data_IF_276700163688
#
_entry.id   IF_276700163688
#
_cell.length_a   1.000
_cell.length_b   1.000
_cell.length_c   1.000
_cell.angle_alpha   90.00
_cell.angle_beta   90.00
_cell.angle_gamma   90.00
#
_symmetry.space_group_name_H-M   'P 1'
#
loop_
_entity.id
_entity.type
_entity.pdbx_description
1 polymer ?
#
# COMPACT_ATOMS: atom_id res chain seq x y z
N UNK A 1 11.45 6.46 -3.22
CA UNK A 1 10.56 6.26 -1.99
C UNK A 1 10.03 4.61 -1.77
N UNK A 2 10.67 3.64 -1.22
CA UNK A 2 9.92 2.11 -0.94
C UNK A 2 9.45 1.83 0.07
N UNK A 3 8.23 1.16 -0.21
CA UNK A 3 7.65 -0.01 1.15
C UNK A 3 7.95 -1.22 0.68
N UNK A 4 8.01 -1.87 2.31
CA UNK A 4 8.22 -3.09 2.32
C UNK A 4 7.25 -3.97 1.79
N UNK A 5 6.97 -5.30 0.87
CA UNK A 5 5.96 -6.26 0.86
C UNK A 5 6.59 -8.03 1.64
N UNK A 6 5.90 -8.62 1.67
CA UNK A 6 5.75 -10.00 2.53
C UNK A 6 7.14 -10.25 2.14
N UNK A 7 7.88 -10.17 0.80
CA UNK A 7 8.68 -10.81 0.25
C UNK A 7 10.13 -10.14 0.67
N UNK A 8 9.99 -9.29 1.36
CA UNK A 8 11.08 -8.35 2.00
C UNK A 8 11.51 -8.67 3.23
N UNK A 9 13.02 -8.87 3.67
CA UNK A 9 13.73 -8.90 4.70
C UNK A 9 13.53 -7.65 5.57
N UNK A 10 13.11 -7.05 6.48
CA UNK A 10 13.72 -5.91 7.16
C UNK A 10 14.88 -5.49 7.58
N UNK A 11 15.83 -5.94 8.10
CA UNK A 11 17.31 -6.24 8.10
C UNK A 11 17.76 -5.90 6.76
N UNK A 12 17.99 -6.32 5.61
CA UNK A 12 18.41 -6.66 4.19
C UNK A 12 17.95 -5.36 3.22
N UNK A 13 16.22 -5.37 3.53
CA UNK A 13 15.77 -4.37 2.93
C UNK A 13 16.16 -2.79 3.76
N UNK A 14 16.48 -2.70 5.09
CA UNK A 14 17.23 -1.26 5.52
C UNK A 14 18.54 -1.05 5.02
N UNK A 15 19.30 -2.58 5.22
CA UNK A 15 20.98 -2.20 4.76
C UNK A 15 21.01 -2.04 2.93
N UNK A 16 20.26 -2.63 2.18
CA UNK A 16 20.70 -2.47 0.63
C UNK A 16 19.92 -1.39 -0.31
N UNK A 17 18.49 -0.86 0.22
CA UNK A 17 18.13 0.04 -0.07
C UNK A 17 17.73 1.24 0.65
N UNK A 18 18.12 1.41 2.22
CA UNK A 18 17.88 2.59 2.39
C UNK A 18 19.28 3.05 3.30
N UNK A 19 20.40 1.95 3.33
CA UNK A 19 21.76 2.42 3.80
C UNK A 19 21.67 2.57 4.85
N UNK A 20 20.97 2.00 5.59
CA UNK A 20 20.66 1.77 7.49
C UNK A 20 21.58 1.02 7.43
N UNK A 21 21.47 0.95 9.52
CA UNK A 21 22.03 0.04 10.16
C UNK A 21 21.16 -1.44 10.10
N UNK A 22 20.66 -2.69 9.79
CA UNK A 22 19.93 -3.85 9.93
C UNK A 22 19.35 -3.58 11.17
N UNK A 23 17.82 -3.75 11.04
CA UNK A 23 17.19 -3.92 12.32
C UNK A 23 15.52 -4.29 11.87
N UNK A 24 14.97 -5.25 12.98
CA UNK A 24 13.95 -6.07 12.75
C UNK A 24 12.47 -5.21 13.37
N UNK A 25 13.14 -4.28 13.40
CA UNK A 25 11.39 -3.53 13.62
C UNK A 25 10.61 -3.34 12.40
N UNK A 26 9.40 -2.25 12.41
CA UNK A 26 8.72 -1.91 11.31
C UNK A 26 9.42 -1.23 10.37
N UNK A 27 9.44 -0.74 9.03
CA UNK A 27 10.03 -0.04 8.06
C UNK A 27 9.41 0.69 7.92
N UNK A 28 8.56 1.63 8.84
CA UNK A 28 8.01 3.38 8.40
C UNK A 28 8.30 4.26 8.32
N UNK A 29 7.98 5.00 7.16
CA UNK A 29 8.58 6.42 6.37
C UNK A 29 7.37 7.23 5.94
N UNK A 30 7.97 8.58 6.51
CA UNK A 30 6.90 9.51 5.84
C UNK A 30 7.34 10.49 4.97
N UNK A 31 7.16 10.89 4.08
CA UNK A 31 7.68 11.52 2.90
C UNK A 31 6.49 13.05 2.83
N UNK A 32 7.35 13.83 2.46
CA UNK A 32 6.46 15.27 1.99
C UNK A 32 6.81 15.58 0.75
N UNK A 33 5.41 15.63 0.24
CA UNK A 33 5.92 15.65 -1.45
C UNK A 33 4.34 17.15 -2.24
N UNK A 34 4.92 17.65 -2.66
CA UNK A 34 4.10 18.75 -2.91
C UNK A 34 2.85 19.09 -2.17
N UNK A 35 3.40 19.32 -0.91
CA UNK A 35 1.77 19.43 0.24
C UNK A 35 1.52 18.49 0.69
N UNK A 36 1.81 17.28 0.40
CA UNK A 36 0.95 16.28 0.72
C UNK A 36 2.51 15.17 1.69
N UNK A 37 1.68 14.47 2.58
CA UNK A 37 2.02 13.59 3.26
C UNK A 37 2.21 12.13 2.50
N UNK A 38 3.08 11.48 2.39
CA UNK A 38 2.96 10.14 2.21
C UNK A 38 3.39 8.88 3.23
N UNK A 39 2.70 8.40 3.96
CA UNK A 39 3.21 7.32 4.91
C UNK A 39 3.19 6.44 4.51
N UNK A 40 4.87 5.77 4.17
CA UNK A 40 4.50 4.34 4.01
C UNK A 40 4.82 3.27 4.91
N UNK A 41 3.71 2.60 4.85
CA UNK A 41 3.27 1.73 6.39
C UNK A 41 3.83 0.16 5.99
N UNK A 42 4.59 0.29 7.26
CA UNK A 42 5.08 -1.60 7.28
C UNK A 42 3.95 -2.27 7.54
N UNK A 43 3.33 -3.63 6.88
CA UNK A 43 2.66 -4.20 7.37
C UNK A 43 3.30 -5.47 6.95
N UNK A 44 4.66 -5.90 6.84
CA UNK A 44 4.80 -6.86 6.83
C UNK A 44 4.94 -7.60 8.13
N UNK A 45 4.57 -8.92 8.28
CA UNK A 45 4.54 -9.99 9.12
C UNK A 45 5.63 -11.02 9.05
N UNK A 46 7.29 -11.05 9.46
CA UNK A 46 8.35 -11.69 9.63
C UNK A 46 7.84 -13.23 9.15
N UNK A 47 7.89 -14.29 7.98
CA UNK A 47 7.72 -15.36 7.70
C UNK A 47 6.84 -16.11 7.10
N UNK A 48 5.14 -14.85 7.03
CA UNK A 48 4.20 -14.92 6.68
C UNK A 48 3.76 -14.03 5.67
N UNK A 49 2.80 -14.16 4.62
CA UNK A 49 2.61 -13.51 3.34
C UNK A 49 1.53 -12.44 3.48
N UNK A 50 0.97 -12.33 5.10
CA UNK A 50 -0.51 -11.45 5.03
C UNK A 50 0.14 -10.40 5.76
N UNK A 51 -0.51 -9.56 5.86
CA UNK A 51 -0.09 -8.53 6.52
C UNK A 51 -0.68 -7.97 7.30
N UNK A 52 0.00 -7.09 8.62
CA UNK A 52 -0.68 -6.77 9.91
C UNK A 52 0.12 -5.24 10.01
N UNK A 53 -1.34 -4.42 10.30
CA UNK A 53 -0.71 -3.17 11.01
C UNK A 53 -0.44 -3.58 12.46
N UNK A 54 0.79 -3.75 13.35
CA UNK A 54 1.03 -3.76 14.28
C UNK A 54 0.62 -2.32 15.53
N UNK A 55 0.73 -3.19 16.44
CA UNK A 55 0.71 -1.68 17.30
C UNK A 55 1.68 -0.88 17.61
N UNK A 56 2.46 -1.09 17.49
CA UNK A 56 3.77 0.06 16.84
C UNK A 56 3.35 0.78 16.02
N UNK A 57 3.38 0.31 14.85
CA UNK A 57 3.30 0.92 13.58
C UNK A 57 1.84 1.70 13.73
N UNK A 58 0.60 1.25 14.28
CA UNK A 58 -0.69 1.71 14.33
C UNK A 58 -0.41 3.41 15.15
N UNK A 59 0.20 3.10 16.35
CA UNK A 59 0.94 4.34 17.10
C UNK A 59 2.00 5.32 16.04
N UNK A 60 2.74 4.72 15.28
CA UNK A 60 3.23 5.39 14.55
C UNK A 60 2.45 6.43 13.74
N UNK A 61 1.27 5.44 12.70
CA UNK A 61 0.74 6.25 11.95
C UNK A 61 -0.34 7.29 12.49
N UNK A 62 -0.71 7.06 14.04
CA UNK A 62 -1.10 8.07 14.45
C UNK A 62 -0.60 9.11 14.78
N UNK A 63 0.34 9.50 15.70
CA UNK A 63 1.29 10.22 16.05
C UNK A 63 1.73 11.18 14.90
N UNK A 64 2.19 10.37 13.64
CA UNK A 64 2.23 10.81 12.43
C UNK A 64 1.24 11.69 12.23
N UNK A 65 0.15 11.02 11.47
CA UNK A 65 -1.49 11.93 11.14
C UNK A 65 -1.15 13.68 11.92
N UNK A 66 -1.94 13.22 13.67
CA UNK A 66 -2.15 14.17 14.24
C UNK A 66 -0.67 15.00 14.27
N UNK A 67 0.55 14.74 14.24
CA UNK A 67 1.54 15.42 14.07
C UNK A 67 1.80 16.75 12.77
N UNK A 68 0.56 16.09 11.87
CA UNK A 68 0.90 17.32 10.79
C UNK A 68 0.12 18.23 10.59
N UNK A 69 0.18 19.64 10.42
CA UNK A 69 0.00 20.87 10.32
C UNK A 69 -1.37 21.05 9.68
N UNK A 70 -2.26 21.39 10.10
CA UNK A 70 -3.67 22.12 9.80
C UNK A 70 -3.68 22.33 8.18
N UNK A 71 -4.86 21.33 7.08
CA UNK A 71 -5.20 21.17 6.18
C UNK A 71 -3.83 20.56 4.95
N UNK A 72 -2.98 19.67 5.60
CA UNK A 72 -2.10 18.81 5.04
C UNK A 72 -2.71 17.88 4.54
N UNK A 73 -2.90 16.70 3.35
CA UNK A 73 -3.28 16.16 3.14
C UNK A 73 -2.94 14.60 3.27
N UNK A 74 -2.83 13.57 3.38
CA UNK A 74 -2.18 12.56 3.72
C UNK A 74 -2.82 11.51 2.82
N UNK A 75 -1.47 10.49 2.29
CA UNK A 75 -1.77 9.36 1.56
C UNK A 75 -1.35 7.94 2.08
N UNK A 76 -2.01 7.38 2.72
CA UNK A 76 -1.13 5.83 3.31
C UNK A 76 -1.10 5.14 2.09
N UNK A 77 0.14 4.71 2.46
CA UNK A 77 0.78 3.14 1.36
C UNK A 77 1.26 2.16 2.45
N UNK A 78 0.72 0.65 1.55
CA UNK A 78 1.45 -0.22 2.74
C UNK A 78 1.26 -1.51 1.22
N UNK A 79 1.32 -2.56 1.44
CA UNK A 79 1.66 -4.03 0.76
C UNK A 79 0.04 -4.41 0.56
N UNK A 80 -0.15 -5.37 1.42
CA UNK A 80 -1.24 -6.15 1.30
C UNK A 80 -2.48 -5.26 1.41
N UNK A 81 -3.46 -5.51 0.32
CA UNK A 81 -5.04 -5.17 0.28
C UNK A 81 -5.85 -4.72 1.64
N UNK A 82 -6.79 -4.33 2.02
CA UNK A 82 -7.40 -4.49 3.25
C UNK A 82 -9.12 -4.94 2.63
N UNK A 83 -9.12 -5.28 1.84
CA UNK A 83 -10.81 -5.46 0.84
C UNK A 83 -10.36 -7.11 0.14
N UNK A 84 -11.23 -7.52 -0.12
CA UNK A 84 -11.27 -8.75 -1.21
C UNK A 84 -10.40 -8.13 -2.57
N UNK A 85 -10.02 -8.59 -3.52
CA UNK A 85 -9.70 -7.78 -4.80
C UNK A 85 -10.07 -8.79 -5.81
N UNK A 86 -10.68 -10.34 -5.25
CA UNK A 86 -11.45 -11.04 -5.92
C UNK A 86 -10.49 -12.17 -6.96
N UNK A 87 -9.42 -12.55 -6.42
CA UNK A 87 -8.34 -13.23 -6.66
C UNK A 87 -7.88 -13.92 -5.55
N UNK A 88 -7.99 -15.51 -5.77
CA UNK A 88 -7.78 -16.31 -5.02
C UNK A 88 -6.28 -16.14 -4.48
N UNK A 89 -5.00 -15.68 -4.72
CA UNK A 89 -3.85 -15.91 -4.42
C UNK A 89 -4.04 -14.30 -3.32
N UNK A 90 -3.79 -13.33 -4.07
CA UNK A 90 -3.66 -12.23 -2.73
C UNK A 90 -5.20 -12.20 -1.61
N UNK A 91 -6.01 -12.90 -1.82
CA UNK A 91 -7.20 -13.06 -1.25
C UNK A 91 -7.26 -13.79 0.55
N UNK A 92 -5.95 -14.70 0.02
CA UNK A 92 -5.98 -15.57 0.88
C UNK A 92 -4.64 -15.44 1.87
N UNK A 93 -3.86 -14.10 1.75
CA UNK A 93 -2.92 -13.28 2.31
C UNK A 93 -3.18 -11.73 2.35
N UNK A 94 -4.42 -11.50 2.61
CA UNK A 94 -4.88 -9.66 2.53
C UNK A 94 -4.10 -9.48 3.91
N UNK A 95 -4.26 -7.67 3.91
CA UNK A 95 -3.78 -7.40 5.04
C UNK A 95 -5.22 -8.01 6.58
N UNK A 96 -4.74 -8.36 7.54
CA UNK A 96 -5.54 -8.76 9.06
C UNK A 96 -5.64 -7.78 9.56
N UNK A 97 -7.23 -8.16 10.25
CA UNK A 97 -7.90 -7.38 10.80
C UNK A 97 -7.98 -5.49 10.48
N UNK A 98 -8.67 -5.41 9.52
CA UNK A 98 -8.47 -4.17 8.79
C UNK A 98 -9.05 -2.87 9.16
N UNK A 99 -10.14 -3.49 9.94
CA UNK A 99 -11.26 -2.79 11.04
C UNK A 99 -10.48 -1.94 12.08
N UNK A 100 -9.15 -2.48 12.08
CA UNK A 100 -7.60 -1.65 12.95
C UNK A 100 -7.82 -0.49 12.33
N UNK A 101 -7.15 -0.62 10.99
CA UNK A 101 -6.97 0.82 9.87
C UNK A 101 -8.08 1.42 9.90
N UNK A 102 -9.55 0.77 9.74
CA UNK A 102 -10.66 1.58 9.73
C UNK A 102 -10.73 2.52 10.87
N UNK A 103 -10.83 2.19 11.94
CA UNK A 103 -10.99 2.99 13.18
C UNK A 103 -9.83 4.02 12.88
N UNK A 104 -8.70 3.62 12.78
CA UNK A 104 -7.33 4.86 12.47
C UNK A 104 -8.01 5.47 11.25
N UNK A 105 -8.48 5.35 10.21
CA UNK A 105 -8.70 6.05 9.26
C UNK A 105 -10.07 6.96 9.83
N UNK A 106 -10.88 6.40 10.29
CA UNK A 106 -11.99 7.34 11.10
C UNK A 106 -11.65 8.56 11.50
N UNK A 107 -10.45 8.32 12.49
CA UNK A 107 -10.16 9.23 13.72
C UNK A 107 -8.99 10.17 12.74
N UNK A 108 -9.03 10.01 11.30
CA UNK A 108 -7.95 11.10 10.34
C UNK A 108 -8.56 11.46 9.16
N UNK A 109 -9.34 12.36 9.12
CA UNK A 109 -10.17 12.25 8.12
C UNK A 109 -9.56 13.21 6.79
N UNK A 110 -7.95 13.74 7.34
CA UNK A 110 -6.96 13.79 6.43
C UNK A 110 -6.48 12.56 5.04
N UNK A 111 -6.46 11.84 5.64
CA UNK A 111 -6.18 10.70 4.94
C UNK A 111 -7.13 10.80 3.24
N UNK A 112 -7.00 11.25 2.44
CA UNK A 112 -7.62 11.12 0.88
C UNK A 112 -7.35 9.31 0.24
N UNK A 113 -6.31 8.79 0.93
CA UNK A 113 -6.62 7.92 -0.15
C UNK A 113 -5.75 6.62 0.34
N UNK A 114 -5.84 5.50 -0.03
CA UNK A 114 -5.53 4.22 0.57
C UNK A 114 -4.56 3.80 -0.56
N UNK A 115 -3.15 3.16 -0.79
CA UNK A 115 -2.50 3.01 -1.77
C UNK A 115 -1.79 1.24 -1.57
N UNK A 116 -2.19 0.26 -2.48
CA UNK A 116 -1.42 -0.83 -1.76
C UNK A 116 -1.01 -1.75 -3.06
N UNK A 117 -0.28 -2.82 -2.89
CA UNK A 117 0.46 -3.27 -4.35
C UNK A 117 -0.23 -4.86 -3.76
N UNK A 118 0.58 -5.95 -3.69
CA UNK A 118 0.49 -7.55 -3.31
C UNK A 118 -0.51 -7.99 -4.76
N UNK A 119 -1.92 -7.78 -5.23
CA UNK A 119 -2.38 -8.25 -6.30
C UNK A 119 -2.08 -8.47 -7.72
N UNK A 120 -0.46 -7.93 -7.80
CA UNK A 120 0.14 -8.00 -9.03
C UNK A 120 -0.57 -7.26 -10.00
N UNK A 121 -1.46 -6.73 -10.43
CA UNK A 121 -3.10 -6.05 -11.25
C UNK A 121 -3.13 -4.78 -10.71
N UNK A 122 -3.36 -3.94 -11.88
CA UNK A 122 -3.88 -2.56 -11.40
C UNK A 122 -5.42 -3.18 -10.71
N UNK A 123 -5.87 -2.55 -9.91
CA UNK A 123 -7.74 -2.56 -9.39
C UNK A 123 -7.75 -1.34 -8.31
N UNK A 124 -9.18 -1.09 -8.37
CA UNK A 124 -9.56 0.07 -7.47
C UNK A 124 -10.81 0.05 -6.56
N UNK A 125 -11.02 0.12 -5.77
CA UNK A 125 -12.02 -0.18 -4.64
C UNK A 125 -12.01 1.10 -3.72
N UNK A 126 -13.01 0.65 -2.67
CA UNK A 126 -12.79 1.71 -1.36
C UNK A 126 -12.68 0.77 -0.40
N UNK A 127 -12.12 1.46 0.85
CA UNK A 127 -12.02 1.15 1.78
C UNK A 127 -12.64 2.24 3.45
N UNK A 128 -13.35 1.69 4.00
CA UNK A 128 -13.57 2.64 5.39
C UNK A 128 -14.24 4.71 4.92
N UNK A 129 -14.47 4.30 3.44
CA UNK A 129 -15.18 5.38 2.77
C UNK A 129 -13.98 6.28 2.24
N UNK A 130 -12.94 5.15 1.70
CA UNK A 130 -11.53 6.48 1.62
C UNK A 130 -11.38 5.25 -0.02
N UNK A 131 -11.16 6.26 -1.08
CA UNK A 131 -10.60 5.63 -2.47
C UNK A 131 -9.51 4.57 -1.60
N UNK A 132 -9.26 3.30 -2.39
CA UNK A 132 -8.32 2.18 -2.40
C UNK A 132 -7.75 2.01 -3.33
N UNK A 133 -6.32 1.91 -3.97
CA UNK A 133 -6.19 2.23 -5.12
C UNK A 133 -4.74 1.02 -5.14
N UNK A 134 -4.80 -0.43 -5.61
CA UNK A 134 -4.02 -0.95 -6.25
C UNK A 134 -3.02 -0.74 -7.28
N UNK A 135 -1.77 -0.79 -7.14
CA UNK A 135 -0.71 -0.52 -8.40
C UNK A 135 -0.48 -1.68 -8.65
N UNK A 136 -0.66 -1.66 -10.51
CA UNK A 136 0.24 -3.10 -11.22
C UNK A 136 1.22 -2.82 -10.86
N UNK A 137 1.57 -4.33 -11.63
CA UNK A 137 3.33 -5.05 -11.51
C UNK A 137 3.76 -4.94 -12.70
N UNK A 138 4.90 -4.36 -12.50
CA UNK A 138 5.93 -4.05 -13.56
C UNK A 138 6.99 -5.27 -13.95
N UNK A 139 6.46 -6.73 -13.55
CA UNK A 139 6.98 -7.98 -14.19
C UNK A 139 6.03 -8.71 -14.63
N UNK A 140 5.07 -9.25 -13.76
CA UNK A 140 4.14 -10.20 -14.33
C UNK A 140 2.70 -9.88 -13.67
N UNK A 141 1.87 -10.45 -14.36
CA UNK A 141 0.68 -9.94 -13.87
C UNK A 141 -0.90 -10.95 -13.09
N UNK A 142 -1.26 -11.48 -12.28
CA UNK A 142 -2.20 -11.92 -11.93
C UNK A 142 -3.72 -12.21 -12.61
N UNK A 143 -3.56 -13.26 -13.06
CA UNK A 143 -4.75 -12.82 -14.30
C UNK A 143 -6.12 -13.47 -13.11
N UNK A 144 -7.52 -12.50 -13.96
CA UNK A 144 -8.61 -13.30 -12.64
C UNK A 144 -9.30 -13.94 -13.33
N UNK A 145 -9.53 -15.24 -11.96
CA UNK A 145 -10.15 -16.56 -12.48
C UNK A 145 -10.84 -17.01 -13.73
N UNK A 146 -11.52 -16.03 -14.14
CA UNK A 146 -12.13 -15.49 -16.04
C UNK A 146 -11.27 -15.44 -17.09
N UNK A 147 -10.36 -15.11 -16.55
CA UNK A 147 -9.10 -14.81 -17.69
C UNK A 147 -8.16 -16.04 -18.29
N UNK A 148 -8.54 -17.44 -17.83
CA UNK A 148 -8.31 -18.21 -18.36
C UNK A 148 -7.84 -19.11 -17.77
N UNK A 149 -6.78 -20.32 -17.96
CA UNK A 149 -6.46 -21.56 -16.93
C UNK A 149 -5.25 -21.39 -16.38
N UNK A 150 -4.12 -20.24 -16.90
CA UNK A 150 -3.31 -19.85 -16.18
C UNK A 150 -3.05 -18.89 -15.03
N UNK A 151 -3.44 -18.94 -13.91
CA UNK A 151 -2.99 -18.01 -13.09
C UNK A 151 -2.27 -16.38 -12.87
N UNK A 152 -1.13 -16.48 -13.82
CA UNK A 152 -0.65 -15.18 -14.04
C UNK A 152 -0.16 -15.35 -15.67
N UNK A 153 -0.16 -14.19 -16.06
CA UNK A 153 0.69 -13.64 -17.13
C UNK A 153 1.66 -13.04 -17.01
N UNK A 154 3.07 -13.71 -17.74
CA UNK A 154 4.60 -13.51 -17.68
C UNK A 154 4.86 -12.63 -18.40
N UNK A 155 4.07 -12.48 -20.14
CA UNK A 155 4.42 -11.60 -20.84
C UNK A 155 3.86 -10.49 -21.08
N UNK A 156 2.71 -10.31 -20.01
CA UNK A 156 2.04 -8.65 -20.03
C UNK A 156 3.06 -7.60 -19.73
N UNK A 157 2.98 -6.75 -20.14
CA UNK A 157 4.30 -5.37 -20.08
C UNK A 157 4.12 -4.79 -19.05
N UNK A 158 5.16 -4.33 -18.37
CA UNK A 158 5.04 -3.75 -16.84
C UNK A 158 3.94 -2.64 -17.04
N UNK A 159 3.43 -2.25 -15.45
CA UNK A 159 2.13 -1.14 -15.45
C UNK A 159 2.94 -0.10 -14.83
N UNK A 160 2.31 0.71 -14.91
CA UNK A 160 2.46 2.06 -13.71
C UNK A 160 1.17 2.43 -13.33
N UNK A 161 0.92 3.46 -12.07
CA UNK A 161 -0.11 4.04 -11.72
C UNK A 161 0.68 5.38 -11.36
N UNK A 162 0.27 6.75 -11.93
CA UNK A 162 0.53 8.14 -11.99
C UNK A 162 -1.06 8.72 -10.71
N UNK A 163 -0.86 9.01 -9.93
CA UNK A 163 -1.02 9.45 -8.63
C UNK A 163 -1.27 11.33 -8.98
N UNK A 164 -2.72 12.13 -8.85
CA UNK A 164 -2.84 13.26 -8.61
C UNK A 164 -4.06 13.43 -7.89
N UNK A 165 -3.38 14.25 -6.54
CA UNK A 165 -4.27 14.68 -5.58
C UNK A 165 -4.68 16.39 -5.96
N UNK A 166 -5.72 16.58 -5.94
CA UNK A 166 -6.38 18.07 -6.29
C UNK A 166 -6.42 18.87 -5.10
N UNK A 167 -6.64 19.97 -4.55
CA UNK A 167 -6.47 20.85 -3.68
C UNK A 167 -8.23 20.33 -2.98
N UNK A 168 -9.18 19.92 -3.67
CA UNK A 168 -10.13 19.77 -3.47
C UNK A 168 -10.16 18.09 -2.79
N UNK A 169 -9.12 17.46 -2.28
CA UNK A 169 -8.52 16.41 -1.99
C UNK A 169 -9.08 15.11 -2.73
N UNK A 170 -9.56 15.24 -3.97
CA UNK A 170 -9.57 14.18 -4.96
C UNK A 170 -8.63 13.16 -4.96
N UNK A 171 -8.20 12.21 -5.42
CA UNK A 171 -7.42 11.24 -5.88
C UNK A 171 -7.91 11.40 -7.39
N UNK A 172 -7.24 11.09 -8.44
CA UNK A 172 -7.28 10.67 -9.40
C UNK A 172 -6.18 9.98 -10.26
N UNK A 173 -6.06 8.21 -10.49
CA UNK A 173 -4.96 7.71 -10.42
C UNK A 173 -5.36 7.60 -12.11
N UNK A 174 -4.51 7.57 -12.89
CA UNK A 174 -4.34 6.93 -14.11
C UNK A 174 -2.84 5.95 -14.42
N UNK A 175 -3.85 4.69 -14.69
CA UNK A 175 -2.82 3.59 -15.06
C UNK A 175 -2.36 3.68 -16.48
N UNK A 176 -0.92 3.28 -16.69
CA UNK A 176 -0.67 3.31 -17.94
C UNK A 176 0.36 1.72 -17.86
N UNK A 177 0.20 1.15 -19.36
CA UNK A 177 1.14 -0.11 -19.89
C UNK A 177 2.47 0.71 -20.10
N UNK A 178 3.71 0.26 -19.83
CA UNK A 178 4.66 0.28 -20.59
C UNK A 178 5.05 -0.31 -21.70
N UNK A 179 4.39 -0.34 -23.03
CA UNK A 179 5.41 -1.05 -24.12
C UNK A 179 6.59 -1.14 -24.42
#
# INVERSE_FOLDING_TARGET
MTCPGNHDVRPAYRKALLGEAPAEGPVNRVHRIGGTAVLMCDTTVPGHDHGRIDAETARWIDGTLSGLPDGVPALLAFHQPPVEVHHPLPDSCRLEEPERLATLLDAHPRVAAVLTGHAHTAAASSFAGRPLIVGPAVTWTLRLPWEGDAPADRDQPPGLAFHLLGEDGRLTTHFRVVP
#
